data_IF_112796275434
#
_entry.id   IF_112796275434
#
_cell.length_a   1.000
_cell.length_b   1.000
_cell.length_c   1.000
_cell.angle_alpha   90.00
_cell.angle_beta   90.00
_cell.angle_gamma   90.00
#
_symmetry.space_group_name_H-M   'P 1'
#
loop_
_entity.id
_entity.type
_entity.pdbx_description
1 polymer ?
#
# COMPACT_ATOMS: atom_id res chain seq x y z
N UNK A 1 39.41 -30.14 1.63
CA UNK A 1 40.42 -31.09 1.13
C UNK A 1 40.98 -31.88 2.45
N UNK A 2 41.57 -32.73 2.23
CA UNK A 2 41.88 -33.44 3.67
C UNK A 2 42.84 -33.97 3.37
N UNK A 3 43.96 -34.34 4.44
CA UNK A 3 45.50 -34.56 4.03
C UNK A 3 46.29 -35.29 5.20
N UNK A 4 47.16 -35.83 5.05
CA UNK A 4 47.71 -36.43 6.08
C UNK A 4 49.23 -36.59 5.85
N UNK A 5 50.26 -36.88 6.48
CA UNK A 5 51.64 -36.77 6.24
C UNK A 5 51.98 -37.95 6.02
N UNK A 6 51.79 -39.23 5.98
CA UNK A 6 52.37 -40.01 5.57
C UNK A 6 51.39 -40.50 4.46
N UNK A 7 50.11 -40.57 4.63
CA UNK A 7 49.40 -40.82 3.20
C UNK A 7 49.41 -40.12 1.58
N UNK A 8 49.68 -38.38 2.33
CA UNK A 8 49.53 -37.50 1.57
C UNK A 8 48.04 -37.08 1.26
N UNK A 9 47.46 -36.80 0.19
CA UNK A 9 46.10 -36.06 0.10
C UNK A 9 45.09 -37.36 -0.01
N UNK A 10 44.56 -37.43 0.85
CA UNK A 10 43.35 -38.56 1.08
C UNK A 10 41.72 -37.74 0.91
N UNK A 11 41.56 -36.40 0.32
CA UNK A 11 40.37 -36.04 0.47
C UNK A 11 40.04 -37.04 -0.41
N UNK A 12 40.08 -38.22 -1.70
CA UNK A 12 38.90 -39.24 -2.29
C UNK A 12 39.08 -40.07 -1.26
N UNK A 13 39.46 -40.11 -0.31
CA UNK A 13 38.82 -40.84 1.10
C UNK A 13 37.77 -40.46 2.06
N UNK A 14 37.67 -39.61 1.49
CA UNK A 14 36.60 -38.47 2.74
C UNK A 14 35.07 -39.07 2.30
N UNK A 15 34.16 -39.48 2.79
CA UNK A 15 33.50 -39.88 3.34
C UNK A 15 32.20 -39.39 4.24
N UNK A 16 31.09 -39.51 3.73
CA UNK A 16 29.87 -38.48 4.75
C UNK A 16 29.14 -39.45 5.84
N UNK A 17 28.85 -39.14 6.79
CA UNK A 17 28.86 -40.08 7.74
C UNK A 17 27.68 -39.59 8.72
N UNK A 18 26.96 -38.62 8.75
CA UNK A 18 25.95 -37.93 9.02
C UNK A 18 25.59 -37.11 8.39
N UNK A 19 24.03 -36.50 8.03
CA UNK A 19 23.78 -35.71 6.73
C UNK A 19 22.36 -35.79 7.10
N UNK A 20 21.66 -34.13 8.07
CA UNK A 20 20.28 -34.19 8.41
C UNK A 20 20.02 -32.92 7.91
N UNK A 21 20.56 -31.97 6.57
CA UNK A 21 20.20 -31.42 5.66
C UNK A 21 18.74 -31.15 5.00
N UNK A 22 17.84 -30.59 5.52
CA UNK A 22 16.42 -30.50 4.70
C UNK A 22 17.08 -28.72 4.04
N UNK A 23 16.83 -28.92 3.11
CA UNK A 23 16.42 -27.61 1.70
C UNK A 23 15.07 -27.36 1.57
N UNK A 24 14.57 -27.77 2.38
CA UNK A 24 13.08 -27.06 2.40
C UNK A 24 12.49 -26.28 3.19
N UNK A 25 13.20 -26.61 4.35
CA UNK A 25 12.70 -25.31 5.56
C UNK A 25 14.15 -24.85 6.28
N UNK A 26 13.68 -23.69 6.51
CA UNK A 26 14.61 -22.77 7.39
C UNK A 26 15.14 -23.08 8.70
N UNK A 27 16.24 -23.29 8.90
CA UNK A 27 17.04 -24.02 9.92
C UNK A 27 18.78 -23.75 9.60
N UNK A 28 18.96 -24.66 10.71
CA UNK A 28 20.53 -24.84 10.92
C UNK A 28 20.93 -26.12 11.13
N UNK A 29 21.56 -26.92 9.93
CA UNK A 29 21.60 -28.22 10.06
C UNK A 29 23.44 -28.81 9.52
N UNK A 30 23.29 -30.33 9.25
CA UNK A 30 24.93 -30.45 9.75
C UNK A 30 25.38 -31.67 8.54
N UNK A 31 26.48 -31.37 8.83
CA UNK A 31 27.16 -32.80 7.31
C UNK A 31 28.05 -32.66 8.30
N UNK A 32 28.55 -34.42 8.60
CA UNK A 32 29.60 -34.76 9.02
C UNK A 32 30.05 -35.59 8.07
N UNK A 33 31.61 -35.65 8.29
CA UNK A 33 32.51 -35.84 6.90
C UNK A 33 33.43 -37.01 7.98
N UNK A 34 34.23 -37.86 7.33
CA UNK A 34 34.79 -38.71 7.71
C UNK A 34 36.00 -39.29 6.61
N UNK A 35 37.59 -39.37 7.50
CA UNK A 35 38.37 -39.72 6.48
C UNK A 35 39.20 -40.08 7.38
N UNK A 36 39.62 -41.91 6.94
CA UNK A 36 40.40 -42.68 7.70
C UNK A 36 41.68 -43.32 6.52
N UNK A 37 42.79 -43.00 7.76
CA UNK A 37 44.14 -43.01 6.73
C UNK A 37 44.93 -44.67 6.77
N UNK A 38 45.48 -45.08 5.58
CA UNK A 38 46.28 -46.54 5.51
C UNK A 38 46.84 -46.88 7.12
N UNK A 39 46.88 -46.56 8.21
CA UNK A 39 47.15 -46.95 9.42
C UNK A 39 45.99 -46.46 10.49
N UNK A 40 44.43 -47.07 9.80
CA UNK A 40 43.43 -46.77 10.64
C UNK A 40 43.03 -45.60 11.64
N UNK A 41 43.76 -44.68 11.49
CA UNK A 41 43.49 -43.59 12.47
C UNK A 41 42.48 -42.94 11.54
N UNK A 42 41.04 -42.30 11.93
CA UNK A 42 40.05 -41.65 11.82
C UNK A 42 39.42 -40.01 12.33
N UNK A 43 39.71 -39.32 11.25
CA UNK A 43 39.11 -37.72 11.78
C UNK A 43 37.75 -37.44 11.54
N UNK A 44 37.03 -36.86 11.98
CA UNK A 44 35.60 -36.45 11.54
C UNK A 44 35.73 -34.54 11.58
N UNK A 45 34.88 -34.25 10.86
CA UNK A 45 34.59 -32.87 10.88
C UNK A 45 33.04 -32.66 10.43
N UNK A 46 32.28 -31.82 11.47
CA UNK A 46 31.25 -31.72 10.93
C UNK A 46 31.00 -29.93 10.67
N UNK A 47 30.36 -29.54 9.70
CA UNK A 47 30.05 -28.71 9.13
C UNK A 47 28.56 -27.76 9.43
N UNK A 48 28.74 -26.51 9.78
CA UNK A 48 27.50 -26.14 9.52
C UNK A 48 26.06 -25.79 8.49
N UNK A 49 25.24 -26.17 8.01
CA UNK A 49 24.74 -25.37 6.49
C UNK A 49 23.49 -24.99 7.24
N UNK A 50 23.56 -23.26 6.64
CA UNK A 50 22.16 -22.85 7.03
C UNK A 50 21.15 -22.33 6.01
N UNK A 51 20.10 -22.73 6.12
CA UNK A 51 18.88 -22.60 5.20
C UNK A 51 18.47 -21.39 5.44
N UNK A 52 18.17 -20.73 4.23
CA UNK A 52 17.21 -19.01 4.81
C UNK A 52 16.15 -19.40 4.06
N UNK A 53 15.27 -18.31 4.37
CA UNK A 53 14.20 -18.42 3.38
C UNK A 53 14.34 -17.24 1.97
N UNK A 54 13.92 -17.43 1.04
CA UNK A 54 13.84 -16.72 -0.24
C UNK A 54 12.23 -16.32 -0.58
N UNK A 55 11.62 -15.81 0.26
CA UNK A 55 10.29 -14.73 0.16
C UNK A 55 10.19 -13.82 -0.78
N UNK A 56 9.43 -13.50 -1.55
CA UNK A 56 9.37 -12.57 -1.94
C UNK A 56 8.87 -11.22 -1.45
N UNK A 57 9.49 -9.76 -1.35
CA UNK A 57 9.24 -8.38 -0.27
C UNK A 57 7.93 -8.28 -0.57
N UNK A 58 7.09 -8.06 0.55
CA UNK A 58 5.78 -7.18 0.59
C UNK A 58 5.40 -5.59 0.39
N UNK A 59 4.52 -5.43 -0.12
CA UNK A 59 3.98 -3.70 -0.11
C UNK A 59 3.23 -3.65 0.55
N UNK A 60 3.32 -2.40 1.39
CA UNK A 60 2.11 -1.72 2.10
C UNK A 60 2.00 -0.39 1.90
N UNK A 61 0.61 -0.43 0.91
CA UNK A 61 -0.12 1.47 0.68
C UNK A 61 -1.15 0.94 0.58
N UNK A 62 -2.01 1.76 0.59
CA UNK A 62 -3.60 1.76 0.21
C UNK A 62 -4.16 3.11 -0.61
N UNK A 63 -5.20 2.65 -1.16
CA UNK A 63 -6.15 3.92 -1.81
C UNK A 63 -6.27 4.93 -0.93
N UNK A 64 -6.27 5.88 -1.73
CA UNK A 64 -6.21 7.55 -1.26
C UNK A 64 -7.37 8.37 -1.88
N UNK A 65 -7.99 9.16 -1.41
CA UNK A 65 -8.96 9.74 -1.98
C UNK A 65 -9.02 11.65 -1.44
N UNK A 66 -8.26 12.27 -2.82
CA UNK A 66 -8.22 13.85 -2.50
C UNK A 66 -9.20 14.48 -2.87
N UNK A 67 -9.22 15.75 -2.52
CA UNK A 67 -10.27 16.85 -3.14
C UNK A 67 -9.49 17.08 -4.65
N UNK A 68 -10.20 17.53 -5.91
CA UNK A 68 -9.32 17.87 -7.22
C UNK A 68 -8.67 19.43 -6.75
N UNK A 69 -7.42 19.11 -6.86
CA UNK A 69 -6.40 20.33 -6.79
C UNK A 69 -5.78 20.61 -5.70
N UNK A 70 -6.16 19.03 -4.90
CA UNK A 70 -5.34 18.66 -3.39
C UNK A 70 -3.55 18.37 -3.67
N UNK A 71 -2.66 18.48 -2.62
CA UNK A 71 -1.50 18.09 -2.84
C UNK A 71 -1.37 16.49 -3.15
N UNK A 72 -0.66 15.37 -3.73
CA UNK A 72 -0.79 13.94 -3.63
C UNK A 72 1.05 13.45 -4.02
N UNK A 73 1.74 12.77 -2.77
CA UNK A 73 2.49 12.56 -2.76
C UNK A 73 2.38 10.86 -2.50
N UNK A 74 3.13 10.59 -4.20
CA UNK A 74 2.99 9.10 -4.14
C UNK A 74 3.68 7.99 -3.12
N UNK A 75 4.49 8.66 -2.57
CA UNK A 75 5.76 8.02 -1.68
C UNK A 75 4.79 7.51 -0.04
N UNK A 76 4.10 8.89 0.39
CA UNK A 76 3.51 9.27 1.72
C UNK A 76 2.60 7.84 2.10
N UNK A 77 3.07 7.09 3.18
CA UNK A 77 2.53 5.84 4.04
C UNK A 77 2.58 4.68 2.97
N UNK A 78 3.77 4.80 2.03
CA UNK A 78 4.31 3.19 1.39
C UNK A 78 5.66 2.96 2.54
N UNK A 79 4.77 1.81 2.78
CA UNK A 79 6.27 0.53 3.09
C UNK A 79 6.52 -0.57 2.70
N UNK A 80 7.29 -1.48 2.79
CA UNK A 80 8.00 -2.83 2.41
C UNK A 80 8.57 -3.35 3.83
N UNK A 81 8.44 -4.45 3.56
CA UNK A 81 9.25 -5.48 4.24
C UNK A 81 9.45 -6.91 3.82
N UNK A 82 11.00 -7.65 4.57
CA UNK A 82 10.80 -8.95 3.55
C UNK A 82 11.49 -9.85 4.52
N UNK A 83 11.45 -11.20 4.65
CA UNK A 83 11.98 -12.07 6.05
C UNK A 83 12.94 -11.97 5.89
N UNK A 84 14.03 -11.93 4.83
CA UNK A 84 15.09 -12.03 5.10
C UNK A 84 16.30 -10.90 5.12
N UNK A 85 15.64 -10.04 4.32
CA UNK A 85 16.27 -8.43 4.25
C UNK A 85 15.42 -7.58 5.42
N UNK A 86 14.22 -7.88 6.12
CA UNK A 86 13.83 -6.85 6.88
C UNK A 86 12.96 -5.96 6.49
N UNK A 87 13.32 -4.56 6.68
CA UNK A 87 12.64 -2.82 6.14
C UNK A 87 13.64 -3.30 4.85
N UNK A 88 12.89 -2.73 3.70
CA UNK A 88 13.19 -3.08 2.18
C UNK A 88 12.52 -1.75 1.85
N UNK A 89 11.61 -0.52 2.33
CA UNK A 89 11.09 0.51 1.94
C UNK A 89 12.16 1.36 1.06
N UNK A 90 12.83 1.25 1.66
CA UNK A 90 13.98 2.53 0.58
C UNK A 90 14.41 1.96 -0.67
N UNK A 91 13.98 0.74 -0.75
CA UNK A 91 13.91 0.33 -2.31
C UNK A 91 12.64 0.25 -3.23
N UNK A 92 11.52 0.50 -2.33
CA UNK A 92 10.39 0.83 -3.44
C UNK A 92 10.55 1.62 -4.21
N UNK A 93 10.06 1.70 -5.57
CA UNK A 93 10.00 2.18 -6.81
C UNK A 93 8.78 2.43 -7.10
N UNK A 94 8.30 3.46 -7.59
CA UNK A 94 7.02 3.50 -8.38
C UNK A 94 7.23 3.54 -10.32
N UNK A 95 6.87 2.49 -10.70
CA UNK A 95 7.15 1.92 -12.04
C UNK A 95 5.71 2.62 -12.71
N UNK A 96 4.66 3.12 -12.40
CA UNK A 96 3.80 3.93 -12.94
C UNK A 96 2.65 4.44 -12.49
N UNK A 97 2.15 5.99 -12.43
CA UNK A 97 1.38 6.43 -12.04
C UNK A 97 0.56 7.27 -13.24
N UNK A 98 -0.30 7.51 -13.17
CA UNK A 98 -1.50 8.27 -14.04
C UNK A 98 -1.98 9.04 -13.20
N UNK A 99 -2.25 9.54 -12.01
CA UNK A 99 -2.89 10.76 -10.87
C UNK A 99 -2.59 11.75 -11.71
N UNK A 100 -3.68 12.54 -11.89
CA UNK A 100 -4.10 13.85 -11.89
C UNK A 100 -4.78 14.74 -11.41
N UNK A 101 -4.42 15.07 -10.63
CA UNK A 101 -5.18 15.61 -9.08
C UNK A 101 -6.13 17.00 -9.76
N UNK A 102 -5.96 17.34 -10.76
CA UNK A 102 -6.69 18.49 -10.99
C UNK A 102 -8.14 18.35 -11.69
N UNK A 103 -8.56 16.70 -12.31
CA UNK A 103 -9.33 16.62 -12.78
C UNK A 103 -9.65 15.39 -11.77
N UNK A 104 -11.21 15.55 -11.67
CA UNK A 104 -12.18 14.48 -10.89
C UNK A 104 -11.79 12.75 -11.77
N UNK A 105 -11.70 12.12 -10.48
CA UNK A 105 -11.24 10.59 -11.19
C UNK A 105 -10.93 9.68 -10.67
N UNK A 106 -11.09 8.47 -11.27
CA UNK A 106 -10.04 7.52 -10.38
C UNK A 106 -8.52 7.36 -11.37
N UNK A 107 -7.65 7.12 -10.63
CA UNK A 107 -6.39 7.16 -10.90
C UNK A 107 -5.53 5.85 -10.20
N UNK A 108 -4.45 5.50 -10.39
CA UNK A 108 -3.83 4.69 -10.11
C UNK A 108 -1.88 4.43 -10.09
N UNK A 109 -1.51 3.94 -8.80
CA UNK A 109 -0.03 4.29 -8.62
C UNK A 109 0.32 2.95 -8.72
N UNK A 110 0.84 2.07 -9.92
CA UNK A 110 1.71 1.24 -8.90
C UNK A 110 3.41 1.07 -8.96
N UNK A 111 3.56 0.15 -7.72
CA UNK A 111 4.49 0.30 -6.56
C UNK A 111 5.35 -0.75 -7.20
N UNK A 112 6.85 -0.91 -6.93
CA UNK A 112 7.56 -2.26 -7.03
C UNK A 112 8.52 -2.49 -6.14
N UNK A 113 9.16 -3.69 -5.97
CA UNK A 113 10.72 -4.04 -4.59
C UNK A 113 11.03 -5.05 -5.36
N UNK A 114 12.66 -4.98 -5.08
CA UNK A 114 13.15 -6.24 -5.67
C UNK A 114 14.12 -6.27 -3.88
N UNK A 115 14.22 -7.25 -3.49
CA UNK A 115 15.02 -7.78 -2.59
C UNK A 115 16.50 -8.07 -2.75
N UNK A 116 17.53 -8.67 -2.15
CA UNK A 116 18.43 -9.30 -2.72
C UNK A 116 19.17 -10.15 -3.01
N UNK A 117 17.94 -11.32 -3.28
CA UNK A 117 18.06 -12.46 -3.84
C UNK A 117 17.61 -12.66 -5.07
N UNK A 118 16.78 -11.28 -5.39
CA UNK A 118 15.97 -10.79 -6.48
C UNK A 118 14.73 -11.14 -7.23
N UNK A 119 14.29 -11.02 -5.81
CA UNK A 119 12.88 -11.81 -5.91
C UNK A 119 11.94 -10.08 -6.16
N UNK A 120 11.02 -10.55 -6.68
CA UNK A 120 10.31 -9.19 -6.88
C UNK A 120 8.77 -9.16 -6.78
N UNK A 121 8.11 -8.00 -6.21
CA UNK A 121 6.64 -7.54 -5.62
C UNK A 121 6.25 -6.30 -6.42
N UNK A 122 5.00 -6.32 -6.93
CA UNK A 122 4.30 -5.14 -7.44
C UNK A 122 2.99 -5.20 -6.60
N UNK A 123 2.50 -3.88 -6.73
CA UNK A 123 1.27 -3.11 -5.52
C UNK A 123 0.68 -2.11 -6.51
N UNK A 124 -0.52 -2.27 -7.03
CA UNK A 124 -0.97 -1.25 -7.64
C UNK A 124 -2.19 -0.42 -6.49
N UNK A 125 -1.94 0.60 -6.12
CA UNK A 125 -3.55 1.27 -5.45
C UNK A 125 -4.45 2.03 -6.37
N UNK A 126 -5.74 2.47 -5.69
CA UNK A 126 -6.43 3.43 -6.50
C UNK A 126 -6.35 5.15 -5.74
N UNK A 127 -6.45 6.15 -6.40
CA UNK A 127 -6.41 6.85 -5.96
C UNK A 127 -7.75 7.88 -6.46
N UNK A 128 -8.27 7.89 -5.46
CA UNK A 128 -9.91 8.63 -6.00
C UNK A 128 -9.77 10.77 -5.83
N UNK A 129 -10.11 11.02 -6.90
CA UNK A 129 -9.74 12.20 -6.95
C UNK A 129 -11.67 13.31 -6.90
N UNK A 130 -12.08 13.70 -5.96
CA UNK A 130 -13.26 13.81 -5.89
C UNK A 130 -13.53 15.34 -5.79
N UNK A 131 -14.54 16.36 -6.61
CA UNK A 131 -14.69 17.72 -6.69
C UNK A 131 -14.90 18.55 -5.01
N UNK A 132 -14.54 19.71 -5.42
CA UNK A 132 -14.36 20.67 -4.44
C UNK A 132 -15.48 22.14 -4.83
N UNK A 133 -16.42 21.71 -5.93
CA UNK A 133 -17.47 22.35 -6.30
C UNK A 133 -18.16 23.22 -4.80
N UNK A 134 -18.59 24.55 -5.05
CA UNK A 134 -19.66 24.62 -4.07
C UNK A 134 -20.82 24.30 -4.20
N UNK A 135 -21.75 23.96 -3.32
CA UNK A 135 -23.21 23.45 -3.36
C UNK A 135 -23.72 24.60 -4.09
N UNK A 136 -24.74 24.26 -4.89
CA UNK A 136 -25.58 24.91 -5.80
C UNK A 136 -27.09 25.08 -5.36
N UNK A 137 -27.74 25.94 -4.76
CA UNK A 137 -29.38 26.70 -4.67
C UNK A 137 -29.97 26.77 -5.59
N UNK A 138 -31.17 26.10 -6.05
CA UNK A 138 -31.95 26.06 -6.78
C UNK A 138 -33.55 26.96 -6.11
N UNK A 139 -33.51 28.25 -6.40
CA UNK A 139 -35.06 28.83 -6.04
C UNK A 139 -35.96 29.29 -7.46
N UNK A 140 -36.74 29.64 -6.64
CA UNK A 140 -37.44 30.65 -8.31
C UNK A 140 -38.79 31.53 -6.92
N UNK A 141 -38.35 32.81 -7.61
CA UNK A 141 -39.83 33.67 -7.42
C UNK A 141 -41.02 33.36 -7.29
N UNK A 142 -41.50 33.62 -5.74
CA UNK A 142 -42.87 33.30 -5.66
C UNK A 142 -43.54 34.86 -5.60
N UNK A 143 -44.98 34.39 -6.05
CA UNK A 143 -46.30 35.61 -6.22
C UNK A 143 -46.97 34.85 -5.16
N UNK A 144 -47.35 35.57 -3.85
CA UNK A 144 -48.52 35.12 -2.94
C UNK A 144 -49.26 36.53 -3.39
N UNK A 145 -50.63 36.16 -2.08
CA UNK A 145 -52.01 37.64 -1.74
C UNK A 145 -51.71 38.02 -0.40
N UNK A 146 -52.16 39.03 -0.68
CA UNK A 146 -51.62 39.89 0.72
C UNK A 146 -52.52 39.14 1.98
N UNK A 147 -51.82 39.05 2.96
CA UNK A 147 -52.21 38.21 4.32
C UNK A 147 -51.97 36.65 4.16
N UNK A 148 -51.29 36.64 2.89
CA UNK A 148 -51.43 34.76 2.92
C UNK A 148 -49.78 34.40 3.73
N UNK A 149 -49.61 33.52 4.06
CA UNK A 149 -48.66 32.81 4.36
C UNK A 149 -47.38 32.70 3.72
N UNK A 150 -46.23 32.65 4.01
CA UNK A 150 -45.19 32.66 3.09
C UNK A 150 -44.36 31.93 3.66
N UNK A 151 -44.03 30.54 3.02
CA UNK A 151 -43.05 29.71 3.89
C UNK A 151 -41.62 29.82 2.91
N UNK A 152 -40.76 30.69 3.66
CA UNK A 152 -39.48 31.23 3.37
C UNK A 152 -38.19 29.59 2.60
N UNK A 153 -38.66 28.86 2.74
CA UNK A 153 -37.83 27.30 2.33
C UNK A 153 -38.94 26.56 1.35
N UNK A 154 -40.59 27.29 1.13
CA UNK A 154 -41.20 26.49 0.16
C UNK A 154 -40.20 26.65 -1.68
N UNK A 155 -40.06 25.48 -2.09
CA UNK A 155 -39.56 25.28 -3.30
C UNK A 155 -38.42 25.52 -3.45
N UNK A 156 -36.92 25.78 -2.04
CA UNK A 156 -36.06 26.38 -1.97
C UNK A 156 -35.45 24.41 -2.63
N UNK A 157 -34.02 24.26 -3.35
CA UNK A 157 -33.28 22.66 -2.42
C UNK A 157 -31.57 23.41 -3.26
N UNK A 158 -31.31 22.59 -2.85
CA UNK A 158 -29.60 23.19 -2.90
C UNK A 158 -29.35 21.42 -3.12
N UNK A 159 -28.37 21.35 -4.35
CA UNK A 159 -26.88 20.18 -4.46
C UNK A 159 -25.84 20.48 -4.54
N UNK A 160 -24.70 19.54 -4.69
CA UNK A 160 -23.79 19.40 -4.68
C UNK A 160 -23.45 18.43 -5.06
N UNK A 161 -22.34 18.22 -5.95
CA UNK A 161 -21.72 17.11 -6.89
C UNK A 161 -21.16 16.42 -5.95
N UNK A 162 -20.48 15.95 -5.05
CA UNK A 162 -20.08 14.78 -4.07
C UNK A 162 -21.02 14.85 -2.98
N UNK A 163 -21.43 15.53 -2.12
CA UNK A 163 -22.68 15.91 -1.27
C UNK A 163 -23.99 15.02 -1.51
N UNK A 164 -24.34 15.40 -2.67
CA UNK A 164 -25.66 15.32 -3.52
C UNK A 164 -26.86 16.02 -2.67
N UNK A 165 -28.01 15.83 -2.52
CA UNK A 165 -28.94 16.89 -1.76
C UNK A 165 -28.37 17.27 -0.49
N UNK A 166 -28.09 18.35 -0.60
CA UNK A 166 -27.75 19.24 0.51
C UNK A 166 -29.22 20.46 1.11
N UNK A 167 -29.95 19.95 0.58
CA UNK A 167 -31.21 21.00 0.85
C UNK A 167 -31.72 21.36 2.81
N UNK A 168 -31.23 20.02 3.17
CA UNK A 168 -30.92 20.29 4.63
C UNK A 168 -30.24 20.86 5.28
N UNK A 169 -29.61 21.35 4.31
CA UNK A 169 -28.33 22.32 4.85
C UNK A 169 -28.65 24.04 4.90
N UNK A 170 -29.90 24.27 4.08
CA UNK A 170 -29.80 25.56 3.35
C UNK A 170 -30.25 26.54 5.14
N UNK A 171 -29.78 27.65 4.87
CA UNK A 171 -29.92 28.88 6.09
C UNK A 171 -30.18 29.81 5.37
N UNK A 172 -31.37 30.52 6.27
CA UNK A 172 -32.05 32.26 5.68
C UNK A 172 -31.19 32.75 6.39
N UNK A 173 -30.52 33.80 5.72
CA UNK A 173 -29.22 34.42 6.17
C UNK A 173 -30.34 36.34 6.13
N UNK A 174 -31.14 36.41 5.52
CA UNK A 174 -31.88 37.51 5.60
C UNK A 174 -33.67 37.07 4.84
N UNK A 175 -34.45 37.83 5.54
CA UNK A 175 -36.07 38.16 5.04
C UNK A 175 -36.60 38.73 5.61
N UNK A 176 -37.39 40.06 4.93
CA UNK A 176 -37.49 41.12 4.85
C UNK A 176 -39.37 41.03 4.42
N UNK A 177 -39.48 40.28 3.74
CA UNK A 177 -41.05 39.95 3.34
C UNK A 177 -41.91 40.29 4.36
N UNK A 178 -42.76 41.09 4.41
CA UNK A 178 -43.94 41.66 5.14
C UNK A 178 -45.33 41.34 4.06
N UNK A 179 -46.02 40.15 4.14
CA UNK A 179 -47.17 39.97 3.73
C UNK A 179 -48.49 40.67 3.82
N UNK A 180 -48.12 41.44 4.60
CA UNK A 180 -49.32 42.33 4.48
C UNK A 180 -49.42 43.70 4.26
N UNK A 181 -48.36 43.69 3.20
CA UNK A 181 -47.92 45.05 2.78
C UNK A 181 -47.94 45.04 0.97
N UNK A 182 -48.14 45.28 0.00
CA UNK A 182 -48.46 44.42 -1.49
C UNK A 182 -46.84 45.39 -1.68
N UNK A 183 -46.20 44.79 -2.40
CA UNK A 183 -44.69 45.01 -3.03
C UNK A 183 -44.20 43.93 -3.44
N UNK A 184 -42.70 44.23 -3.52
CA UNK A 184 -41.73 43.11 -4.18
C UNK A 184 -40.67 43.21 -2.85
N UNK A 185 -40.21 42.39 -1.99
CA UNK A 185 -39.39 42.21 -1.05
C UNK A 185 -37.86 41.29 -1.74
#
# INVERSE_FOLDING_TARGET
>A
SASDTEDGNVTDKVTVTANDVDTSAVGTYHVTYSVTDSDGNTMTKTITVTVTSNDAPVITASDKTLKKGGSFDPMAGVSASDTEDGNVTDKVTVTANDVDTSAVGTYHVTYSVTDSDGNTTTKTITVTVTSNDAPVIVASDQTIKKGKAFDVMAGVSASDLEDGDVTGGITVTANDVDTNTVGTY
#
